data_IF_542073916745
#
_entry.id   IF_542073916745
#
_cell.length_a   1.000
_cell.length_b   1.000
_cell.length_c   1.000
_cell.angle_alpha   90.00
_cell.angle_beta   90.00
_cell.angle_gamma   90.00
#
_symmetry.space_group_name_H-M   'P 1'
#
loop_
_entity.id
_entity.type
_entity.pdbx_description
1 polymer ?
#
# COMPACT_ATOMS: atom_id res chain seq x y z
N UNK A 1 -37.24 12.92 -7.82
CA UNK A 1 -36.93 11.45 -6.87
C UNK A 1 -35.74 11.35 -6.52
N UNK A 2 -34.96 11.72 -5.05
CA UNK A 2 -33.56 11.48 -4.95
C UNK A 2 -33.74 9.95 -4.63
N UNK A 3 -32.97 9.59 -5.63
CA UNK A 3 -32.35 7.79 -5.27
C UNK A 3 -31.07 7.76 -4.61
N UNK A 4 -31.18 8.28 -3.36
CA UNK A 4 -30.17 7.79 -2.77
C UNK A 4 -29.92 6.60 -2.49
N UNK A 5 -29.40 6.14 -3.54
CA UNK A 5 -29.04 4.33 -3.39
C UNK A 5 -28.38 4.19 -2.00
N UNK A 6 -29.04 3.83 -0.96
CA UNK A 6 -27.73 3.43 0.34
C UNK A 6 -26.41 2.64 0.20
N UNK A 7 -25.38 3.63 -0.17
CA UNK A 7 -24.15 2.83 -0.46
C UNK A 7 -24.12 1.62 0.70
N UNK A 8 -23.59 0.51 0.85
CA UNK A 8 -23.23 -0.73 1.71
C UNK A 8 -21.89 -0.17 1.92
N UNK A 9 -21.71 0.13 3.37
CA UNK A 9 -20.31 0.11 3.57
C UNK A 9 -19.82 -1.15 4.65
N UNK A 10 -19.28 -1.83 4.75
CA UNK A 10 -18.54 -3.13 5.22
C UNK A 10 -17.79 -2.87 6.14
N UNK A 11 -18.01 -3.26 7.43
CA UNK A 11 -17.05 -3.00 8.88
C UNK A 11 -16.43 -4.34 8.81
N UNK A 12 -15.23 -3.95 9.04
CA UNK A 12 -14.19 -5.29 9.71
C UNK A 12 -13.83 -4.28 10.96
N UNK A 13 -12.57 -4.29 11.29
CA UNK A 13 -11.47 -3.61 12.41
C UNK A 13 -12.69 -2.00 12.99
N UNK A 14 -13.13 -1.82 11.30
CA UNK A 14 -13.81 0.14 11.51
C UNK A 14 -12.56 1.10 11.79
N UNK A 15 -11.25 0.82 12.08
CA UNK A 15 -10.42 1.59 12.54
C UNK A 15 -10.66 2.72 11.36
N UNK A 16 -10.70 2.53 9.89
CA UNK A 16 -11.25 3.34 8.74
C UNK A 16 -12.50 4.03 8.96
N UNK A 17 -13.43 3.37 8.80
CA UNK A 17 -14.88 3.99 8.71
C UNK A 17 -15.55 4.14 9.61
N UNK A 18 -15.11 4.20 10.93
CA UNK A 18 -15.63 4.57 12.51
C UNK A 18 -14.89 5.85 12.38
N UNK A 19 -13.55 6.27 12.06
CA UNK A 19 -13.11 7.56 11.58
C UNK A 19 -14.47 8.53 10.93
N UNK A 20 -14.11 7.45 9.48
CA UNK A 20 -14.74 8.47 8.38
C UNK A 20 -16.55 8.77 8.88
N UNK A 21 -17.28 8.09 9.89
CA UNK A 21 -18.40 8.11 10.16
C UNK A 21 -18.03 9.39 11.18
N UNK A 22 -17.30 9.24 12.27
CA UNK A 22 -17.15 10.24 13.37
C UNK A 22 -17.29 11.77 12.21
N UNK A 23 -16.45 12.04 12.11
CA UNK A 23 -16.40 12.77 10.59
C UNK A 23 -17.27 13.45 9.51
N UNK A 24 -18.44 12.89 9.42
CA UNK A 24 -19.30 13.11 8.84
C UNK A 24 -19.14 12.74 7.42
N UNK A 25 -18.12 12.43 6.78
CA UNK A 25 -17.96 11.84 5.75
C UNK A 25 -18.50 10.52 4.70
N UNK A 26 -18.58 10.00 5.71
CA UNK A 26 -19.36 8.99 5.45
C UNK A 26 -20.76 8.62 6.27
N UNK A 27 -21.94 7.37 5.42
CA UNK A 27 -23.24 8.04 5.45
C UNK A 27 -23.81 6.70 5.00
N UNK A 28 -23.29 6.08 4.41
CA UNK A 28 -24.02 4.52 4.39
C UNK A 28 -24.62 3.47 5.05
N UNK A 29 -25.67 2.67 4.60
CA UNK A 29 -26.20 2.08 5.63
C UNK A 29 -24.43 0.68 6.07
N UNK A 30 -24.44 0.26 7.34
CA UNK A 30 -23.18 -0.35 7.60
C UNK A 30 -23.44 -1.85 7.75
N UNK A 31 -22.50 -2.65 7.29
CA UNK A 31 -22.47 -3.72 6.99
C UNK A 31 -21.73 -4.57 7.53
N UNK A 32 -21.74 -5.36 8.85
CA UNK A 32 -20.67 -6.18 10.04
C UNK A 32 -20.59 -6.99 8.73
N UNK A 33 -18.84 -7.28 8.52
CA UNK A 33 -18.32 -8.63 7.80
C UNK A 33 -18.42 -9.71 8.49
N UNK A 34 -19.48 -10.69 8.93
CA UNK A 34 -19.28 -12.08 9.75
C UNK A 34 -18.30 -12.75 9.18
N UNK A 35 -17.29 -13.06 10.00
CA UNK A 35 -16.42 -13.71 9.52
C UNK A 35 -16.07 -15.06 8.76
N UNK A 36 -15.54 -16.04 7.77
CA UNK A 36 -15.90 -16.95 7.35
C UNK A 36 -14.33 -17.98 7.40
N UNK A 37 -14.36 -18.83 7.39
CA UNK A 37 -13.29 -19.69 7.64
C UNK A 37 -12.22 -19.38 6.56
N UNK A 38 -12.34 -18.57 5.17
CA UNK A 38 -11.20 -18.12 4.19
C UNK A 38 -11.06 -16.85 4.76
N UNK A 39 -11.64 -16.20 5.67
CA UNK A 39 -11.41 -14.85 5.56
C UNK A 39 -10.46 -14.69 6.90
N UNK A 40 -10.30 -15.84 7.93
CA UNK A 40 -9.73 -16.16 9.21
C UNK A 40 -8.43 -16.61 9.26
N UNK A 41 -7.41 -16.42 9.46
CA UNK A 41 -6.22 -17.14 9.63
C UNK A 41 -5.58 -16.85 8.72
N UNK A 42 -4.27 -17.46 8.72
CA UNK A 42 -3.57 -17.87 7.88
C UNK A 42 -2.79 -19.38 7.37
N UNK A 43 -3.36 -19.90 5.84
CA UNK A 43 -3.03 -20.99 5.67
C UNK A 43 -1.48 -21.23 4.55
N UNK A 44 -0.99 -22.33 5.07
CA UNK A 44 0.07 -22.57 4.43
C UNK A 44 0.22 -23.58 3.29
N UNK A 45 0.48 -23.16 1.88
CA UNK A 45 0.61 -24.69 0.87
C UNK A 45 2.23 -25.18 1.36
N UNK A 46 2.31 -26.56 0.20
CA UNK A 46 3.10 -26.94 1.07
C UNK A 46 4.21 -26.58 0.48
N UNK A 47 4.25 -25.92 -0.68
CA UNK A 47 5.13 -25.40 -1.52
C UNK A 47 5.97 -24.27 -0.77
N UNK A 48 4.75 -23.47 0.52
CA UNK A 48 5.05 -22.23 1.06
C UNK A 48 4.61 -21.24 0.98
N UNK A 49 3.81 -21.31 -0.26
CA UNK A 49 2.48 -20.40 -0.16
C UNK A 49 1.97 -20.05 0.80
N UNK A 50 1.37 -19.03 1.10
CA UNK A 50 0.15 -18.38 1.70
C UNK A 50 -1.24 -17.87 1.67
N UNK A 51 -2.14 -17.92 1.68
CA UNK A 51 -3.13 -17.32 1.77
C UNK A 51 -3.54 -16.71 3.12
N UNK A 52 -3.97 -15.39 3.14
CA UNK A 52 -3.78 -14.75 4.34
C UNK A 52 -5.37 -14.11 4.36
N UNK A 53 -6.03 -14.74 5.18
CA UNK A 53 -7.47 -14.10 5.24
C UNK A 53 -7.69 -13.11 5.38
N UNK A 54 -8.55 -11.87 4.96
CA UNK A 54 -8.77 -10.53 5.06
C UNK A 54 -9.46 -10.05 6.54
N UNK A 55 -9.56 -10.76 7.43
CA UNK A 55 -9.77 -10.26 8.84
C UNK A 55 -8.78 -10.70 9.26
N UNK A 56 -7.57 -11.14 9.21
CA UNK A 56 -6.24 -11.37 9.70
C UNK A 56 -6.49 -10.07 10.13
N UNK A 57 -5.24 -9.57 11.72
CA UNK A 57 -5.13 -8.46 12.05
C UNK A 57 -3.96 -7.86 11.12
N UNK A 58 -3.99 -6.72 11.61
CA UNK A 58 -1.94 -6.27 11.48
C UNK A 58 -1.51 -6.57 12.24
N UNK A 59 -1.68 -6.49 13.70
CA UNK A 59 -0.44 -7.09 14.83
C UNK A 59 -0.69 -8.49 14.17
N UNK A 60 -1.45 -9.30 13.89
CA UNK A 60 -1.14 -10.90 13.44
C UNK A 60 -0.11 -11.04 12.59
N UNK A 61 -0.13 -10.09 11.44
CA UNK A 61 0.49 -10.48 10.36
C UNK A 61 2.12 -9.45 11.03
N UNK A 62 1.88 -8.77 11.82
CA UNK A 62 3.49 -8.03 12.26
C UNK A 62 4.21 -9.21 13.44
N UNK A 63 3.33 -9.84 13.68
CA UNK A 63 4.09 -10.74 14.97
C UNK A 63 4.49 -12.21 14.31
N UNK A 64 3.62 -12.97 13.56
CA UNK A 64 3.39 -14.15 13.21
C UNK A 64 4.85 -14.72 12.84
N UNK A 65 5.39 -15.67 13.56
CA UNK A 65 6.45 -15.90 13.11
C UNK A 65 7.23 -16.75 11.91
N UNK A 66 5.98 -17.18 10.80
CA UNK A 66 6.29 -17.63 9.81
C UNK A 66 6.07 -16.66 9.04
N UNK A 67 5.11 -15.59 9.02
CA UNK A 67 5.24 -14.58 7.99
C UNK A 67 6.12 -13.34 8.09
N UNK A 68 6.96 -13.39 9.33
CA UNK A 68 8.43 -12.78 9.21
C UNK A 68 9.15 -13.33 8.90
N UNK A 69 9.57 -14.98 8.98
CA UNK A 69 10.35 -15.93 8.14
C UNK A 69 10.11 -15.82 6.44
N UNK A 70 8.65 -16.04 6.21
CA UNK A 70 8.52 -16.14 4.64
C UNK A 70 8.51 -14.80 3.70
N UNK A 71 7.91 -13.34 4.16
CA UNK A 71 7.46 -12.10 3.70
C UNK A 71 8.14 -11.57 5.03
N UNK A 72 9.39 -11.23 4.69
CA UNK A 72 10.00 -10.26 5.47
C UNK A 72 9.22 -8.80 5.48
N UNK A 73 9.31 -8.10 4.48
CA UNK A 73 9.01 -6.97 3.74
C UNK A 73 7.74 -6.87 4.08
N UNK A 74 6.40 -8.01 3.98
CA UNK A 74 5.33 -7.83 4.59
C UNK A 74 5.01 -7.37 5.98
N UNK A 75 5.63 -8.40 6.55
CA UNK A 75 5.75 -8.03 8.29
C UNK A 75 6.59 -6.92 8.68
N UNK A 76 7.19 -6.43 7.93
CA UNK A 76 7.63 -5.15 8.58
C UNK A 76 6.97 -3.97 8.34
N UNK A 77 6.36 -3.75 6.58
CA UNK A 77 5.37 -2.78 6.54
C UNK A 77 4.60 -3.18 7.94
N UNK A 78 3.70 -4.31 8.33
CA UNK A 78 2.46 -4.48 9.00
C UNK A 78 3.13 -3.46 10.18
N UNK A 79 4.10 -4.03 11.03
CA UNK A 79 4.88 -3.40 12.03
C UNK A 79 4.96 -2.44 12.35
N UNK A 80 5.27 -1.85 10.71
CA UNK A 80 5.24 -0.37 11.10
C UNK A 80 3.65 0.50 11.29
N UNK A 81 2.76 0.33 10.58
CA UNK A 81 1.49 0.93 10.72
C UNK A 81 1.15 1.20 11.73
N UNK A 82 0.55 2.48 11.82
CA UNK A 82 -0.06 3.00 12.97
C UNK A 82 0.39 2.62 14.74
N UNK A 83 -0.51 2.80 15.60
CA UNK A 83 -0.49 2.54 17.13
C UNK A 83 -0.77 1.05 16.87
N UNK A 84 -0.07 -0.02 18.29
CA UNK A 84 -0.28 -0.87 18.26
C UNK A 84 -1.86 -1.43 19.08
N UNK A 85 -2.20 -0.38 19.79
CA UNK A 85 -4.34 -0.51 19.18
C UNK A 85 -4.86 -0.37 18.23
N UNK A 86 -4.39 0.06 17.39
CA UNK A 86 -4.69 0.12 15.79
C UNK A 86 -4.88 -1.40 14.97
N UNK A 87 -3.33 -1.65 15.11
CA UNK A 87 -2.78 -2.77 14.62
C UNK A 87 -3.71 -3.78 14.97
N UNK A 88 -3.78 -4.06 16.50
CA UNK A 88 -4.92 -5.40 16.88
C UNK A 88 -6.24 -5.41 16.58
N UNK A 89 -6.42 -4.49 16.14
CA UNK A 89 -8.26 -4.30 15.30
C UNK A 89 -8.20 -4.07 13.93
N UNK A 90 -7.25 -3.07 13.53
CA UNK A 90 -7.47 -3.23 11.71
C UNK A 90 -6.49 -4.77 11.25
N UNK A 91 -7.18 -4.78 10.41
CA UNK A 91 -7.04 -5.99 9.52
C UNK A 91 -6.71 -5.85 8.07
N UNK A 92 -5.96 -6.63 7.23
CA UNK A 92 -5.76 -6.78 6.08
C UNK A 92 -6.64 -5.80 4.94
N UNK A 93 -8.06 -7.19 5.03
CA UNK A 93 -8.90 -6.32 3.89
C UNK A 93 -9.06 -4.85 4.07
N UNK A 94 -9.11 -4.68 5.24
CA UNK A 94 -9.39 -3.59 6.09
C UNK A 94 -8.70 -2.08 5.44
N UNK A 95 -7.33 -2.76 5.16
CA UNK A 95 -5.98 -1.81 4.78
C UNK A 95 -5.99 -1.44 3.54
N UNK A 96 -6.80 -2.46 3.10
CA UNK A 96 -6.25 -2.64 1.32
C UNK A 96 -7.63 -1.86 0.78
N UNK A 97 -8.70 -1.96 1.37
CA UNK A 97 -10.32 -1.27 1.14
C UNK A 97 -10.19 -0.06 1.45
N UNK A 98 -9.05 0.70 2.42
CA UNK A 98 -9.47 2.05 3.43
C UNK A 98 -9.57 3.04 2.14
N UNK A 99 -10.20 4.39 2.60
CA UNK A 99 -10.06 5.44 1.99
C UNK A 99 -9.39 6.29 2.31
N UNK A 100 -8.67 7.32 1.53
CA UNK A 100 -8.05 8.27 1.02
C UNK A 100 -7.89 9.11 2.77
N UNK A 101 -6.47 9.77 3.10
CA UNK A 101 -6.08 10.05 3.89
C UNK A 101 -5.67 11.81 4.44
N UNK A 102 -6.75 12.60 2.87
CA UNK A 102 -6.82 13.46 2.55
C UNK A 102 -7.12 14.52 3.51
N UNK A 103 -6.86 15.51 3.74
CA UNK A 103 -7.52 16.50 4.79
C UNK A 103 -8.85 17.37 3.74
N UNK A 104 -8.84 17.53 2.30
CA UNK A 104 -10.02 17.63 1.89
C UNK A 104 -11.04 16.44 1.70
N UNK A 105 -10.83 15.44 1.34
CA UNK A 105 -11.36 14.14 1.75
C UNK A 105 -12.12 14.12 2.54
N UNK A 106 -11.59 14.24 4.15
CA UNK A 106 -11.45 13.54 5.30
C UNK A 106 -12.61 15.21 6.13
N UNK A 107 -12.35 16.05 5.36
CA UNK A 107 -13.28 17.59 5.67
C UNK A 107 -14.91 17.14 4.98
N UNK A 108 -15.53 17.23 6.16
CA UNK A 108 -17.48 17.05 5.15
C UNK A 108 -17.68 18.18 4.64
N UNK A 109 -17.24 19.69 4.97
CA UNK A 109 -17.09 20.71 4.15
C UNK A 109 -16.84 20.94 3.20
N UNK A 110 -16.08 20.42 2.21
CA UNK A 110 -15.19 20.72 1.63
C UNK A 110 -15.57 19.58 0.11
N UNK A 111 -15.78 20.26 -0.93
CA UNK A 111 -16.06 19.37 -1.83
C UNK A 111 -14.85 18.46 -2.31
N UNK A 112 -15.01 17.41 -3.05
CA UNK A 112 -13.71 16.86 -4.13
C UNK A 112 -14.14 15.96 -4.79
N UNK A 113 -13.14 15.25 -5.43
CA UNK A 113 -13.53 14.44 -6.74
C UNK A 113 -14.01 13.22 -6.19
N UNK A 114 -13.41 12.44 -5.07
CA UNK A 114 -13.79 11.27 -4.16
C UNK A 114 -15.48 11.61 -3.60
N UNK A 115 -16.27 13.08 -3.69
CA UNK A 115 -16.98 12.99 -2.83
C UNK A 115 -18.12 13.84 -3.72
N UNK A 116 -17.77 13.76 -4.99
CA UNK A 116 -18.76 13.52 -6.06
C UNK A 116 -18.51 15.38 -6.35
N UNK A 117 -17.82 16.13 -6.15
CA UNK A 117 -16.77 17.15 -6.30
C UNK A 117 -16.09 17.71 -7.79
N UNK A 118 -16.27 18.66 -8.69
CA UNK A 118 -15.95 18.56 -10.05
C UNK A 118 -14.20 18.80 -10.12
N UNK A 119 -13.59 18.90 -8.72
CA UNK A 119 -12.31 19.26 -8.77
C UNK A 119 -11.56 18.71 -7.54
N UNK A 120 -10.11 18.53 -7.29
CA UNK A 120 -9.54 17.88 -6.51
C UNK A 120 -9.05 19.50 -6.07
N UNK A 121 -9.44 20.39 -4.68
CA UNK A 121 -8.84 21.31 -3.72
C UNK A 121 -8.02 21.39 -3.81
N UNK A 122 -7.18 20.02 -3.63
CA UNK A 122 -5.66 20.19 -2.66
C UNK A 122 -4.47 20.21 -3.80
N UNK A 123 -4.86 20.55 -5.74
CA UNK A 123 -4.24 20.92 -6.27
C UNK A 123 -3.84 22.45 -5.98
N UNK A 124 -4.74 23.23 -6.38
CA UNK A 124 -4.38 24.87 -5.64
C UNK A 124 -4.24 24.98 -4.60
N UNK A 125 -4.28 24.12 -3.58
CA UNK A 125 -4.34 24.40 -2.02
C UNK A 125 -3.04 23.47 -1.50
N UNK A 126 -3.32 23.20 0.13
CA UNK A 126 -1.80 23.22 0.80
C UNK A 126 -1.96 21.02 -0.01
N UNK A 127 -0.97 20.82 -0.54
CA UNK A 127 -1.11 19.34 -1.07
C UNK A 127 0.46 19.08 -0.81
N UNK A 128 1.17 19.47 0.61
CA UNK A 128 2.34 19.06 1.08
C UNK A 128 2.36 17.35 1.22
N UNK A 129 1.31 17.25 1.68
CA UNK A 129 1.46 15.47 2.12
C UNK A 129 1.07 14.67 0.78
N UNK A 130 0.91 15.44 -0.47
CA UNK A 130 0.33 14.98 -1.68
C UNK A 130 1.24 14.04 -2.70
N UNK A 131 1.41 13.64 -4.12
CA UNK A 131 1.62 13.00 -4.53
C UNK A 131 2.78 13.55 -5.35
N UNK A 132 4.16 12.61 -5.45
CA UNK A 132 5.15 13.12 -6.25
C UNK A 132 4.88 12.71 -7.49
N UNK A 133 4.31 11.60 -8.02
CA UNK A 133 3.78 11.21 -9.50
C UNK A 133 1.87 11.14 -9.63
N UNK A 134 2.39 11.97 -10.34
CA UNK A 134 0.61 12.87 -10.50
C UNK A 134 0.39 11.94 -11.92
N UNK A 135 -0.44 11.20 -11.46
CA UNK A 135 -1.08 9.89 -12.19
C UNK A 135 -2.40 10.42 -12.58
N UNK A 136 -3.10 11.64 -12.12
CA UNK A 136 -4.60 11.96 -12.61
C UNK A 136 -5.28 13.03 -11.71
N UNK A 137 -6.58 12.99 -11.68
CA UNK A 137 -6.91 13.80 -11.20
C UNK A 137 -7.04 14.12 -9.67
N UNK A 138 -6.71 13.11 -9.12
CA UNK A 138 -6.80 13.57 -7.82
C UNK A 138 -5.05 13.44 -6.75
N UNK A 139 -4.55 14.54 -5.98
CA UNK A 139 -3.07 14.64 -5.77
C UNK A 139 -3.22 13.37 -4.08
N UNK A 140 -4.41 12.99 -4.08
CA UNK A 140 -4.09 12.17 -2.79
C UNK A 140 -3.37 10.83 -2.78
N UNK A 141 -1.89 10.84 -1.98
CA UNK A 141 -1.40 9.03 -1.90
C UNK A 141 -2.48 7.92 -1.82
N UNK A 142 -2.22 6.67 -2.09
CA UNK A 142 -3.11 5.89 -1.67
C UNK A 142 -2.54 5.55 -0.08
N UNK A 143 -3.64 5.32 0.65
CA UNK A 143 -3.35 5.04 2.28
C UNK A 143 -2.80 4.04 2.53
N UNK A 144 -2.72 2.90 1.86
CA UNK A 144 -2.22 1.20 2.22
C UNK A 144 -0.86 0.69 2.38
N UNK A 145 -0.17 0.75 3.17
CA UNK A 145 1.19 0.37 3.06
C UNK A 145 1.53 -1.11 3.37
N UNK A 146 0.36 -2.14 3.42
CA UNK A 146 0.23 -3.31 2.70
C UNK A 146 -0.01 -3.40 1.60
N UNK A 147 -0.71 -2.29 0.98
CA UNK A 147 -0.63 -2.80 -0.67
C UNK A 147 0.75 -2.51 -1.54
N UNK A 148 1.36 -1.72 -1.04
CA UNK A 148 3.15 -1.15 -1.46
C UNK A 148 3.79 -2.86 -1.58
N UNK A 149 3.61 -3.64 0.21
CA UNK A 149 4.36 -4.71 0.25
C UNK A 149 3.55 -5.87 -0.61
N UNK A 150 2.76 -5.97 -1.07
CA UNK A 150 1.98 -7.10 -1.41
C UNK A 150 1.78 -6.72 -3.14
N UNK A 151 2.23 -5.86 -3.43
CA UNK A 151 2.60 -5.29 -5.06
C UNK A 151 3.86 -6.24 -5.32
N UNK A 152 4.56 -5.64 -3.93
CA UNK A 152 5.95 -6.15 -4.18
C UNK A 152 6.67 -8.14 -4.43
N UNK A 153 5.38 -8.28 -3.19
CA UNK A 153 5.13 -9.73 -3.22
C UNK A 153 4.13 -10.48 -4.58
N UNK A 154 3.72 -9.65 -5.68
CA UNK A 154 2.85 -10.18 -6.71
C UNK A 154 1.62 -10.59 -6.02
N UNK A 155 1.28 -10.38 -5.12
CA UNK A 155 0.06 -10.95 -4.28
C UNK A 155 -1.38 -10.90 -5.06
N UNK A 156 -2.13 -12.02 -4.79
CA UNK A 156 -3.61 -11.84 -5.98
C UNK A 156 -4.56 -11.98 -4.54
N UNK A 157 -5.80 -11.10 -4.88
CA UNK A 157 -7.01 -10.80 -4.08
C UNK A 157 -7.70 -11.38 -4.31
N UNK A 158 -8.68 -12.23 -3.88
CA UNK A 158 -9.36 -12.87 -3.93
C UNK A 158 -11.24 -12.00 -2.94
N UNK A 159 -11.86 -11.42 -4.11
CA UNK A 159 -13.11 -11.20 -3.11
C UNK A 159 -14.31 -12.15 -3.10
N UNK A 160 -15.80 -11.60 -2.55
CA UNK A 160 -16.67 -12.41 -2.44
C UNK A 160 -17.28 -12.63 -4.06
N UNK A 161 -16.87 -11.76 -5.67
CA UNK A 161 -17.13 -11.87 -6.61
C UNK A 161 -16.41 -12.19 -7.62
N UNK A 162 -14.95 -12.05 -6.89
CA UNK A 162 -13.94 -12.18 -8.15
C UNK A 162 -12.96 -12.87 -7.45
N UNK A 163 -11.67 -13.88 -7.57
CA UNK A 163 -10.57 -14.35 -7.80
C UNK A 163 -9.06 -13.60 -8.47
N UNK A 164 -8.27 -14.19 -7.81
CA UNK A 164 -6.93 -13.89 -8.78
C UNK A 164 -6.78 -12.37 -9.09
N UNK A 165 -7.37 -11.27 -8.51
CA UNK A 165 -7.41 -9.87 -8.91
C UNK A 165 -5.93 -9.20 -8.22
N UNK A 166 -4.55 -8.89 -9.32
CA UNK A 166 -3.27 -7.78 -8.95
C UNK A 166 -3.70 -7.30 -7.89
N UNK A 167 -2.77 -6.59 -7.56
CA UNK A 167 -3.33 -5.43 -6.44
C UNK A 167 -3.12 -4.16 -7.19
N UNK A 168 -2.96 -4.02 -8.32
CA UNK A 168 -2.97 -3.06 -9.49
C UNK A 168 -3.92 -2.89 -10.13
N UNK A 169 -4.63 -4.30 -10.65
CA UNK A 169 -6.29 -4.52 -10.60
C UNK A 169 -7.63 -4.66 -9.58
N UNK A 170 -6.96 -4.32 -8.67
CA UNK A 170 -7.77 -4.06 -7.18
C UNK A 170 -7.85 -2.80 -6.88
N UNK A 171 -6.48 -2.31 -7.37
CA UNK A 171 -6.38 -0.44 -6.88
C UNK A 171 -7.08 0.42 -8.31
N UNK A 172 -6.70 -0.15 -9.11
CA UNK A 172 -6.35 0.55 -10.39
C UNK A 172 -4.81 1.16 -11.21
N UNK A 173 -5.05 1.93 -11.89
CA UNK A 173 -3.56 2.56 -12.26
C UNK A 173 -3.52 4.52 -11.83
N UNK A 174 -4.52 4.72 -10.86
CA UNK A 174 -4.40 5.91 -10.52
C UNK A 174 -4.94 6.90 -10.86
N UNK A 175 -5.55 6.94 -12.35
CA UNK A 175 -5.97 7.71 -13.44
C UNK A 175 -7.28 8.32 -12.79
N UNK A 176 -8.16 7.31 -12.61
CA UNK A 176 -9.76 7.79 -11.85
C UNK A 176 -9.41 8.21 -10.67
N UNK A 177 -9.67 9.41 -10.42
CA UNK A 177 -9.70 10.68 -9.28
C UNK A 177 -10.58 10.40 -8.44
N UNK A 178 -11.86 9.70 -8.77
CA UNK A 178 -12.85 9.52 -7.67
C UNK A 178 -13.21 8.80 -6.81
N UNK A 179 -12.35 7.86 -7.14
CA UNK A 179 -12.14 5.81 -6.47
C UNK A 179 -10.49 5.61 -5.65
N UNK A 180 -10.81 4.73 -4.80
CA UNK A 180 -10.05 4.61 -3.75
C UNK A 180 -9.26 2.86 -4.57
N UNK A 181 -9.93 2.38 -4.70
CA UNK A 181 -9.94 0.81 -5.05
C UNK A 181 -11.11 0.52 -6.21
N UNK A 182 -10.74 -0.69 -6.97
CA UNK A 182 -11.98 -1.20 -8.09
C UNK A 182 -13.10 -2.15 -7.20
N UNK A 183 -13.19 -2.27 -6.20
CA UNK A 183 -14.10 -3.16 -5.40
C UNK A 183 -15.56 -2.03 -5.48
N UNK A 184 -16.37 -3.44 -6.27
CA UNK A 184 -17.69 -3.16 -6.69
C UNK A 184 -18.81 -2.92 -5.84
N UNK A 185 -19.83 -1.99 -6.00
CA UNK A 185 -20.85 -2.28 -4.64
C UNK A 185 -21.28 -3.41 -4.31
N UNK A 186 -21.42 -4.08 -3.11
CA UNK A 186 -21.30 -5.23 -2.26
C UNK A 186 -20.48 -6.13 -2.14
N UNK A 187 -19.31 -5.18 -3.08
CA UNK A 187 -18.19 -6.10 -2.59
C UNK A 187 -16.78 -6.16 -1.94
N UNK A 188 -16.24 -7.20 -0.88
CA UNK A 188 -15.30 -6.78 -0.36
C UNK A 188 -14.59 -8.34 0.00
N UNK A 189 -13.17 -8.09 0.39
CA UNK A 189 -12.11 -9.23 -0.02
C UNK A 189 -12.50 -10.07 1.29
N UNK A 190 -11.98 -11.21 0.52
CA UNK A 190 -12.08 -12.16 1.94
C UNK A 190 -10.57 -13.01 1.69
N UNK A 191 -9.73 -13.08 0.93
CA UNK A 191 -8.58 -13.18 1.38
C UNK A 191 -7.39 -13.05 0.20
N UNK A 192 -5.80 -12.75 0.45
CA UNK A 192 -4.91 -12.68 -0.23
C UNK A 192 -3.91 -13.97 -0.47
N UNK A 193 -3.77 -14.21 -1.59
CA UNK A 193 -2.59 -15.16 -2.28
C UNK A 193 -1.44 -14.37 -2.14
N UNK A 194 -0.23 -14.74 -1.73
CA UNK A 194 0.91 -14.56 -1.88
C UNK A 194 1.94 -16.38 -2.02
N UNK A 195 2.02 -16.12 -3.29
CA UNK A 195 3.64 -16.59 -3.85
C UNK A 195 4.19 -17.30 -2.83
N UNK A 196 5.33 -18.85 -3.07
CA UNK A 196 6.50 -19.11 -2.28
C UNK A 196 7.26 -17.81 -1.98
N UNK A 197 8.00 -17.81 -1.05
CA UNK A 197 9.37 -16.84 -1.15
C UNK A 197 9.98 -17.96 -1.99
N UNK A 198 11.34 -16.74 -2.82
CA UNK A 198 12.86 -17.44 -3.29
C UNK A 198 13.59 -17.78 -2.40
N UNK A 199 13.87 -18.87 -3.03
CA UNK A 199 15.25 -19.38 -1.90
C UNK A 199 16.62 -18.19 -1.83
N UNK A 200 17.07 -17.89 -0.88
CA UNK A 200 18.32 -16.85 -0.77
C UNK A 200 17.34 -15.80 -0.69
N UNK A 201 16.47 -15.27 -0.72
CA UNK A 201 15.34 -14.43 -0.94
C UNK A 201 16.19 -13.48 0.69
N UNK A 202 16.23 -12.23 0.40
CA UNK A 202 16.39 -11.06 1.30
C UNK A 202 15.30 -10.21 1.03
N UNK A 203 14.28 -9.72 2.14
CA UNK A 203 13.65 -8.71 1.74
C UNK A 203 13.44 -7.82 2.84
N UNK A 204 12.81 -6.63 2.58
CA UNK A 204 12.90 -5.32 4.03
C UNK A 204 11.83 -4.39 3.42
N UNK A 205 11.43 -3.59 4.91
CA UNK A 205 10.36 -2.35 4.03
C UNK A 205 11.05 -0.96 4.80
N UNK A 206 11.38 -0.36 4.21
CA UNK A 206 11.60 1.34 4.91
C UNK A 206 10.77 2.80 4.61
N UNK A 207 10.43 2.98 5.42
CA UNK A 207 9.29 4.28 5.80
C UNK A 207 9.85 5.56 6.13
N UNK A 208 9.55 6.63 5.70
CA UNK A 208 10.31 8.48 6.21
C UNK A 208 8.73 8.80 6.73
N UNK A 209 9.13 9.15 7.67
CA UNK A 209 7.75 9.53 7.95
C UNK A 209 7.83 11.19 8.69
N UNK A 210 7.37 11.94 9.40
CA UNK A 210 7.24 13.52 9.50
C UNK A 210 7.99 13.79 10.79
N UNK A 211 7.19 13.05 11.55
CA UNK A 211 7.07 13.56 13.21
C UNK A 211 7.22 12.44 14.16
N UNK A 212 6.20 10.84 14.12
CA UNK A 212 6.07 10.15 15.22
C UNK A 212 5.52 8.72 14.34
N UNK A 213 5.68 7.34 14.77
CA UNK A 213 5.83 6.16 13.94
C UNK A 213 4.09 6.40 14.16
N UNK A 214 3.14 6.68 14.63
CA UNK A 214 1.87 6.33 13.95
C UNK A 214 1.65 7.30 12.76
N UNK A 215 2.05 8.90 12.71
CA UNK A 215 1.82 9.09 11.28
C UNK A 215 1.73 8.28 9.88
N UNK A 216 1.41 8.65 8.84
CA UNK A 216 1.51 8.08 7.52
C UNK A 216 3.13 8.44 7.02
N UNK A 217 3.02 7.71 6.23
CA UNK A 217 4.36 7.66 5.74
C UNK A 217 4.50 8.30 4.57
N UNK A 218 5.45 9.59 4.27
CA UNK A 218 5.80 10.68 3.56
C UNK A 218 6.42 9.46 2.62
N UNK A 219 7.18 9.04 2.22
CA UNK A 219 7.70 7.94 1.39
C UNK A 219 7.86 5.98 1.53
N UNK A 220 7.68 5.61 1.54
CA UNK A 220 7.79 4.18 1.87
C UNK A 220 8.19 3.05 0.57
N UNK A 221 9.06 2.21 0.73
CA UNK A 221 9.81 1.30 -0.44
C UNK A 221 9.59 0.09 0.01
N UNK A 222 9.26 -1.09 -0.23
CA UNK A 222 9.35 -2.73 -0.18
C UNK A 222 10.70 -3.09 -1.44
N UNK A 223 11.65 -3.86 -0.95
CA UNK A 223 12.61 -4.27 -1.46
C UNK A 223 12.88 -5.62 -1.50
N UNK A 224 12.90 -6.49 -2.71
CA UNK A 224 13.11 -8.03 -2.26
C UNK A 224 14.31 -8.16 -3.44
N UNK A 225 15.02 -9.05 -3.09
CA UNK A 225 16.37 -9.26 -3.38
C UNK A 225 16.78 -10.99 -3.43
N UNK A 226 17.43 -11.50 -4.07
CA UNK A 226 18.26 -12.48 -4.46
C UNK A 226 19.39 -12.25 -4.67
N UNK A 227 20.85 -12.25 -3.59
CA UNK A 227 22.09 -12.60 -4.48
C UNK A 227 22.45 -14.24 -4.70
N UNK A 228 23.60 -13.99 -5.54
CA UNK A 228 24.49 -14.76 -6.06
C UNK A 228 25.94 -14.45 -6.04
N UNK A 229 26.90 -14.19 -5.23
CA UNK A 229 28.13 -13.52 -5.13
C UNK A 229 27.55 -12.66 -4.97
N UNK A 230 28.24 -11.27 -5.82
CA UNK A 230 28.17 -10.16 -5.52
C UNK A 230 27.16 -9.62 -6.84
N UNK A 231 26.17 -10.08 -7.40
CA UNK A 231 25.15 -9.99 -8.07
C UNK A 231 23.71 -10.19 -7.62
N UNK A 232 22.76 -9.24 -8.27
CA UNK A 232 21.45 -9.51 -8.09
C UNK A 232 20.56 -10.60 -8.65
N UNK A 233 20.65 -11.47 -8.94
CA UNK A 233 19.82 -12.29 -9.41
C UNK A 233 18.12 -11.82 -9.73
N UNK A 234 17.67 -11.86 -8.67
CA UNK A 234 16.65 -11.03 -8.59
C UNK A 234 16.17 -10.10 -7.67
N UNK A 235 15.50 -8.92 -8.38
CA UNK A 235 15.09 -7.79 -7.49
C UNK A 235 13.67 -7.18 -8.13
N UNK A 236 13.20 -7.01 -6.96
CA UNK A 236 11.67 -6.14 -6.48
C UNK A 236 11.74 -4.64 -5.65
N UNK A 237 11.22 -3.86 -6.53
CA UNK A 237 11.39 -2.15 -5.77
C UNK A 237 9.75 -1.50 -5.89
N UNK A 238 8.97 -1.65 -4.91
CA UNK A 238 7.56 -1.29 -5.05
C UNK A 238 7.47 0.08 -3.49
N UNK A 239 6.98 1.17 -4.32
CA UNK A 239 6.93 2.14 -3.11
C UNK A 239 5.28 2.96 -3.09
N UNK A 240 4.87 2.95 -1.47
CA UNK A 240 3.78 4.27 -1.64
C UNK A 240 3.70 5.27 -1.18
N UNK A 241 3.18 5.96 -0.44
CA UNK A 241 3.25 7.27 -0.27
C UNK A 241 3.53 8.57 -1.11
N UNK A 242 3.57 7.94 -2.48
CA UNK A 242 3.98 8.76 -3.43
C UNK A 242 3.21 8.66 -4.57
N UNK A 243 2.46 7.76 -4.75
CA UNK A 243 0.62 8.33 -5.69
C UNK A 243 -0.18 7.75 -5.87
N UNK A 244 -1.00 8.21 -6.53
CA UNK A 244 -2.42 7.72 -5.41
C UNK A 244 -3.02 5.85 -5.99
N UNK A 245 -1.95 5.12 -6.27
CA UNK A 245 -1.69 3.74 -6.00
C UNK A 245 -0.41 3.99 -5.71
N UNK A 246 0.21 2.57 -4.97
CA UNK A 246 1.57 1.94 -4.55
C UNK A 246 2.09 2.07 -6.23
N UNK A 247 3.03 2.03 -6.24
CA UNK A 247 4.58 1.78 -7.67
C UNK A 247 5.33 0.53 -7.72
N UNK A 248 5.52 0.38 -8.90
CA UNK A 248 6.20 -0.87 -9.11
C UNK A 248 7.74 -0.04 -9.58
N UNK A 249 8.99 -0.31 -9.51
CA UNK A 249 10.32 0.78 -10.10
C UNK A 249 11.23 -0.34 -11.27
N UNK A 250 10.59 -0.58 -12.46
CA UNK A 250 11.21 -1.53 -13.13
C UNK A 250 13.08 -1.25 -13.71
N UNK A 251 12.70 -0.05 -13.96
CA UNK A 251 14.19 0.26 -14.06
C UNK A 251 14.97 0.64 -13.33
N UNK A 252 14.40 0.79 -12.38
CA UNK A 252 15.59 0.55 -10.84
C UNK A 252 16.27 -0.87 -10.96
N UNK A 253 14.98 -2.28 -10.84
CA UNK A 253 15.14 -3.27 -10.85
C UNK A 253 16.16 -3.80 -11.86
N UNK A 254 15.92 -3.33 -13.01
CA UNK A 254 16.98 -3.48 -14.22
C UNK A 254 18.32 -3.37 -13.98
N UNK A 255 18.44 -2.13 -13.38
CA UNK A 255 19.84 -1.13 -13.25
C UNK A 255 20.86 -2.07 -12.19
N UNK A 256 19.87 -2.70 -11.16
CA UNK A 256 19.98 -3.62 -10.03
C UNK A 256 21.15 -5.01 -10.64
N UNK A 257 20.09 -5.59 -11.32
CA UNK A 257 20.37 -6.97 -11.74
C UNK A 257 21.60 -6.88 -13.32
N UNK A 258 21.63 -5.68 -13.67
CA UNK A 258 22.69 -5.43 -14.60
C UNK A 258 23.70 -4.74 -13.83
N UNK A 259 24.19 -4.55 -13.12
CA UNK A 259 25.01 -4.44 -12.31
C UNK A 259 25.35 -4.89 -10.91
N UNK A 260 27.27 -5.03 -10.43
CA UNK A 260 27.29 -4.88 -9.15
C UNK A 260 26.70 -4.67 -8.00
N UNK A 261 26.45 -5.63 -6.78
CA UNK A 261 26.24 -5.07 -5.54
C UNK A 261 26.63 -3.99 -4.53
N UNK A 262 27.54 -2.90 -5.65
CA UNK A 262 28.56 -1.91 -4.80
C UNK A 262 27.87 -0.46 -4.90
N UNK A 263 27.97 -0.09 -3.60
CA UNK A 263 27.39 1.16 -3.60
C UNK A 263 27.29 2.64 -4.03
N UNK A 264 27.95 2.43 -5.19
CA UNK A 264 28.36 3.62 -6.36
C UNK A 264 26.57 3.44 -7.26
N UNK A 265 26.83 1.75 -7.89
CA UNK A 265 25.86 1.12 -8.52
C UNK A 265 24.52 0.97 -8.26
N UNK A 266 24.14 1.02 -6.40
CA UNK A 266 23.19 1.00 -6.13
C UNK A 266 22.85 2.48 -5.88
N UNK A 267 23.22 3.35 -5.64
CA UNK A 267 22.99 5.41 -5.96
C UNK A 267 22.40 5.38 -7.38
N UNK A 268 23.03 4.94 -8.23
CA UNK A 268 22.79 5.14 -9.51
C UNK A 268 21.47 4.92 -10.23
N UNK A 269 21.46 3.26 -9.70
CA UNK A 269 20.04 2.57 -9.96
C UNK A 269 18.60 3.54 -9.05
N UNK A 270 19.01 3.57 -7.68
CA UNK A 270 17.74 3.76 -7.17
C UNK A 270 17.37 5.70 -7.74
N UNK A 271 19.02 6.43 -8.17
CA UNK A 271 18.27 7.63 -8.88
C UNK A 271 17.73 7.65 -10.08
N UNK A 272 16.78 6.43 -10.97
CA UNK A 272 16.54 5.98 -12.07
C UNK A 272 14.02 5.91 -11.15
N UNK A 273 14.33 5.69 -9.79
CA UNK A 273 12.99 6.11 -9.38
C UNK A 273 12.63 7.49 -9.79
N UNK A 274 12.80 8.13 -9.48
CA UNK A 274 12.78 9.77 -9.85
C UNK A 274 13.02 9.97 -11.28
N UNK A 275 13.07 9.36 -12.28
CA UNK A 275 13.20 9.70 -13.66
C UNK A 275 11.55 10.07 -14.06
N UNK A 276 10.31 9.20 -13.94
CA UNK A 276 8.71 9.35 -13.97
C UNK A 276 8.31 10.14 -13.52
N UNK A 277 8.85 11.12 -12.23
CA UNK A 277 8.24 11.94 -11.27
C UNK A 277 7.44 13.11 -11.79
N UNK A 278 6.24 13.61 -11.63
CA UNK A 278 5.61 14.80 -11.47
C UNK A 278 5.34 15.33 -10.09
N UNK A 279 6.02 15.73 -9.65
CA UNK A 279 5.82 16.29 -8.61
C UNK A 279 4.82 17.89 -8.40
N UNK A 280 4.32 17.93 -7.89
CA UNK A 280 3.64 19.35 -7.19
C UNK A 280 4.70 20.13 -6.57
N UNK A 281 4.37 21.20 -6.36
CA UNK A 281 5.18 22.75 -5.97
C UNK A 281 5.37 22.28 -4.49
N UNK A 282 4.55 21.55 -3.26
CA UNK A 282 4.79 21.41 -2.58
C UNK A 282 5.81 19.80 -1.92
N UNK A 283 5.70 18.74 -3.11
CA UNK A 283 6.06 17.60 -2.85
C UNK A 283 7.41 16.88 -3.55
N UNK A 284 8.10 17.81 -4.53
CA UNK A 284 9.31 17.57 -5.37
C UNK A 284 10.43 16.50 -3.77
N UNK A 285 10.06 16.87 -2.56
CA UNK A 285 11.17 16.67 -1.52
C UNK A 285 10.91 15.21 -1.65
N UNK A 286 10.07 14.58 -2.23
CA UNK A 286 9.38 13.13 -1.69
C UNK A 286 10.02 12.06 -2.88
N UNK A 287 10.71 12.76 -4.14
CA UNK A 287 11.59 12.30 -5.26
C UNK A 287 12.84 12.15 -4.46
N UNK A 288 13.69 12.88 -3.85
CA UNK A 288 14.99 12.61 -2.85
C UNK A 288 14.57 11.81 -1.63
N UNK A 289 13.42 11.55 -0.98
CA UNK A 289 13.51 11.01 0.00
C UNK A 289 13.01 9.71 -0.39
N UNK A 290 12.53 9.28 -1.39
CA UNK A 290 12.43 7.95 -2.04
C UNK A 290 13.88 7.23 -2.86
N UNK A 291 14.54 7.93 -3.49
CA UNK A 291 15.98 7.75 -3.73
C UNK A 291 16.80 7.31 -2.92
N UNK A 292 17.22 7.98 -1.60
CA UNK A 292 17.16 7.46 -0.47
C UNK A 292 16.98 6.71 0.30
N UNK A 293 15.21 6.50 0.73
CA UNK A 293 15.56 5.24 0.99
C UNK A 293 15.50 4.04 0.52
N UNK A 294 15.38 3.93 -1.13
CA UNK A 294 15.30 2.80 -1.78
C UNK A 294 17.59 2.12 -1.40
N UNK A 295 17.97 3.27 -1.39
CA UNK A 295 19.69 3.16 -1.35
C UNK A 295 20.26 2.80 -0.06
N UNK A 296 19.28 3.21 0.81
CA UNK A 296 19.82 2.62 2.65
C UNK A 296 19.06 1.21 2.60
N UNK A 297 17.62 0.73 1.62
CA UNK A 297 17.24 -0.55 2.22
C UNK A 297 18.01 -1.46 1.32
N UNK A 298 18.41 -1.29 -0.03
CA UNK A 298 19.22 -2.24 -1.01
C UNK A 298 20.29 -2.57 0.21
N UNK A 299 21.12 -1.12 0.56
CA UNK A 299 22.26 -1.64 1.48
C UNK A 299 22.38 -2.32 2.65
N UNK A 300 20.96 -2.32 3.52
CA UNK A 300 20.69 -2.84 4.36
C UNK A 300 20.11 -4.40 4.28
N UNK A 301 19.71 -5.13 2.93
CA UNK A 301 19.82 -6.46 2.47
C UNK A 301 20.86 -7.28 2.15
N UNK A 302 21.99 -6.60 1.76
CA UNK A 302 23.33 -6.95 1.16
C UNK A 302 24.46 -7.26 2.29
N UNK A 303 24.67 -6.49 3.16
CA UNK A 303 25.43 -6.63 4.65
C UNK A 303 25.15 -7.79 5.14
#
# INVERSE_FOLDING_TARGET
MNMHQTMLEFRAGGTDLSERRRSGVSRGQIVDLTPTDTMTGIAWGPDGAARIGAMVTIETLASDARVRNAYLGLAGAAASLATPQIRSVGTLGGNLAQRSRCWYFRNPHLACLKKGGPVCPARAGNHLYGVAFDLGPCVAPHPSTLAAALLAYEATVTTNERSGLTISKLLGDGSDGTIDNKLKPGEYIAHVDIRPPLEGEHAGYHRVISRTYAEWPLVEAVVRVVLVGKRFEFVRVTAGGIAPVPLRFIDVEEALRSSASEVASIRQAAALSAKNGKPLSGTAYKLKLLEQGIVDLVQSLIQ
#
